data_IF_819118240177
#
_entry.id   IF_819118240177
#
_cell.length_a   1.000
_cell.length_b   1.000
_cell.length_c   1.000
_cell.angle_alpha   90.00
_cell.angle_beta   90.00
_cell.angle_gamma   90.00
#
_symmetry.space_group_name_H-M   'P 1'
#
loop_
_entity.id
_entity.type
_entity.pdbx_description
1 polymer ?
#
# COMPACT_ATOMS: atom_id res chain seq x y z
N UNK A 1 -14.21 -23.42 13.46
CA UNK A 1 -14.30 -22.93 12.38
C UNK A 1 -12.12 -22.48 11.69
N UNK A 2 -12.27 -22.92 10.40
CA UNK A 2 -10.93 -23.09 9.46
C UNK A 2 -10.01 -22.24 10.37
N UNK A 3 -8.30 -23.11 10.72
CA UNK A 3 -8.26 -21.80 10.94
C UNK A 3 -7.42 -21.05 9.41
N UNK A 4 -7.64 -21.63 8.21
CA UNK A 4 -7.12 -20.75 6.96
C UNK A 4 -8.15 -19.88 6.19
N UNK A 5 -9.33 -20.07 7.06
CA UNK A 5 -10.90 -18.77 7.11
C UNK A 5 -9.94 -17.61 7.70
N UNK A 6 -9.63 -17.73 9.16
CA UNK A 6 -9.34 -16.90 10.29
C UNK A 6 -8.54 -16.32 9.60
N UNK A 7 -7.15 -17.20 8.85
CA UNK A 7 -5.87 -16.16 8.43
C UNK A 7 -6.32 -15.54 7.41
N UNK A 8 -7.15 -16.25 6.22
CA UNK A 8 -7.71 -15.57 5.29
C UNK A 8 -7.86 -13.31 5.43
N UNK A 9 -9.04 -14.14 6.85
CA UNK A 9 -9.65 -13.02 6.69
C UNK A 9 -9.12 -11.77 7.81
N UNK A 10 -7.73 -12.39 8.30
CA UNK A 10 -6.23 -11.88 8.90
C UNK A 10 -5.57 -10.21 8.27
N UNK A 11 -4.91 -9.56 8.98
CA UNK A 11 -3.58 -8.45 8.58
C UNK A 11 -2.39 -9.08 8.20
N UNK A 12 -2.52 -10.42 8.86
CA UNK A 12 -1.05 -11.12 7.65
C UNK A 12 -1.19 -11.40 6.74
N UNK A 13 -2.52 -11.78 5.96
CA UNK A 13 -2.47 -12.13 4.26
C UNK A 13 -2.20 -10.99 3.52
N UNK A 14 -3.36 -9.91 4.00
CA UNK A 14 -3.10 -8.31 2.91
C UNK A 14 -1.44 -8.35 3.54
N UNK A 15 -0.55 -8.42 4.19
CA UNK A 15 0.48 -8.01 4.36
C UNK A 15 1.72 -8.67 3.27
N UNK A 16 1.07 -10.20 3.91
CA UNK A 16 1.91 -11.23 2.76
C UNK A 16 1.62 -10.75 2.03
N UNK A 17 0.09 -10.60 1.27
CA UNK A 17 0.09 -10.85 -0.19
C UNK A 17 0.76 -9.07 -0.66
N UNK A 18 0.88 -7.61 0.21
CA UNK A 18 1.87 -6.98 -0.91
C UNK A 18 3.04 -7.15 -0.72
N UNK A 19 3.99 -8.00 0.09
CA UNK A 19 5.06 -8.11 0.33
C UNK A 19 5.68 -9.07 -1.01
N UNK A 20 4.46 -9.96 -1.18
CA UNK A 20 4.86 -10.53 -2.24
C UNK A 20 4.32 -9.93 -3.54
N UNK A 21 4.12 -9.37 -3.49
CA UNK A 21 3.52 -8.35 -4.70
C UNK A 21 4.63 -7.43 -5.05
N UNK A 22 5.34 -7.01 -4.26
CA UNK A 22 6.57 -6.24 -4.26
C UNK A 22 7.87 -6.79 -4.65
N UNK A 23 7.88 -8.30 -4.14
CA UNK A 23 9.22 -9.07 -4.46
C UNK A 23 9.32 -9.58 -5.96
N UNK A 24 8.10 -9.81 -6.76
CA UNK A 24 7.59 -10.21 -7.57
C UNK A 24 8.08 -8.61 -8.85
N UNK A 25 7.57 -7.68 -8.11
CA UNK A 25 7.10 -6.39 -8.73
C UNK A 25 8.65 -5.57 -8.73
N UNK A 26 9.91 -5.68 -8.09
CA UNK A 26 10.85 -4.82 -7.95
C UNK A 26 11.81 -5.40 -9.06
N UNK A 27 12.02 -6.49 -9.17
CA UNK A 27 12.64 -6.85 -10.42
C UNK A 27 12.37 -6.80 -12.18
N UNK A 28 10.84 -6.21 -11.81
CA UNK A 28 9.94 -5.89 -13.06
C UNK A 28 10.31 -4.54 -13.19
N UNK A 29 9.65 -3.57 -12.02
CA UNK A 29 10.27 -2.32 -12.05
C UNK A 29 11.68 -1.84 -12.29
N UNK A 30 12.76 -2.57 -11.32
CA UNK A 30 13.66 -2.29 -11.96
C UNK A 30 14.11 -2.23 -13.39
N UNK A 31 13.54 -3.52 -14.14
CA UNK A 31 13.89 -3.32 -15.86
C UNK A 31 13.60 -2.23 -16.36
N UNK A 32 12.18 -2.10 -15.49
CA UNK A 32 11.35 -0.55 -16.18
C UNK A 32 12.51 0.50 -16.04
N UNK A 33 13.17 1.46 -15.27
CA UNK A 33 13.90 2.19 -14.67
C UNK A 33 14.73 1.83 -15.70
N UNK A 34 15.54 0.85 -16.13
CA UNK A 34 16.86 0.77 -16.54
C UNK A 34 16.80 1.30 -18.20
N UNK A 35 15.15 1.07 -18.77
CA UNK A 35 14.71 1.50 -20.06
C UNK A 35 14.52 2.86 -20.07
N UNK A 36 14.09 3.71 -18.69
CA UNK A 36 13.49 4.95 -19.23
C UNK A 36 14.67 5.65 -18.81
N UNK A 37 15.68 5.54 -17.59
CA UNK A 37 16.59 6.41 -17.58
C UNK A 37 17.88 6.07 -18.77
N UNK A 38 18.16 6.83 -19.30
CA UNK A 38 19.74 6.41 -20.26
C UNK A 38 20.99 6.99 -18.97
N UNK A 39 20.97 6.55 -18.22
CA UNK A 39 22.29 6.51 -17.28
C UNK A 39 22.78 5.92 -17.39
N UNK A 40 24.03 5.57 -17.88
CA UNK A 40 24.67 4.70 -18.31
C UNK A 40 25.67 4.89 -16.88
N UNK A 41 25.37 3.98 -16.13
CA UNK A 41 26.58 3.71 -14.72
C UNK A 41 27.29 2.32 -14.80
N UNK A 42 27.69 1.75 -16.64
CA UNK A 42 28.67 1.25 -16.30
C UNK A 42 29.79 1.61 -15.91
N UNK A 43 29.92 0.78 -15.07
CA UNK A 43 31.83 0.94 -14.74
C UNK A 43 32.34 -0.26 -15.91
N UNK A 44 33.16 0.15 -16.20
CA UNK A 44 34.13 -1.28 -17.37
C UNK A 44 33.43 -2.17 -18.25
N UNK A 45 31.96 -1.45 -18.43
CA UNK A 45 30.96 -1.62 -19.43
C UNK A 45 29.87 -3.12 -18.87
N UNK A 46 30.72 -3.09 -17.70
CA UNK A 46 29.60 -4.27 -17.08
C UNK A 46 27.99 -3.41 -16.71
N UNK A 47 26.84 -3.83 -17.13
CA UNK A 47 25.62 -3.45 -17.32
C UNK A 47 24.84 -4.18 -15.95
N UNK A 48 25.66 -4.73 -15.45
CA UNK A 48 25.03 -5.40 -13.70
C UNK A 48 24.72 -4.32 -12.78
N UNK A 49 25.76 -3.11 -13.04
CA UNK A 49 25.66 -2.07 -12.15
C UNK A 49 24.24 -1.35 -12.02
N UNK A 50 23.71 -0.84 -13.31
CA UNK A 50 22.63 -0.37 -14.13
C UNK A 50 21.34 -1.20 -13.33
N UNK A 51 21.20 -2.67 -13.66
CA UNK A 51 20.32 -3.53 -12.62
C UNK A 51 20.14 -3.39 -11.21
N UNK A 52 21.01 -3.30 -10.91
CA UNK A 52 21.64 -2.99 -9.42
C UNK A 52 20.87 -1.75 -8.85
N UNK A 53 21.24 -0.94 -9.56
CA UNK A 53 20.73 0.48 -9.26
C UNK A 53 19.03 0.42 -9.29
N UNK A 54 18.94 0.30 -10.67
CA UNK A 54 17.26 0.36 -11.00
C UNK A 54 16.41 -0.67 -9.87
N UNK A 55 16.88 -1.67 -9.53
CA UNK A 55 16.24 -2.92 -8.13
C UNK A 55 16.10 -1.96 -7.30
N UNK A 56 17.16 -1.29 -7.01
CA UNK A 56 17.28 -0.91 -6.01
C UNK A 56 16.55 0.38 -5.65
N UNK A 57 16.66 1.27 -6.71
CA UNK A 57 15.56 2.13 -6.65
C UNK A 57 13.89 1.65 -6.71
N UNK A 58 13.59 0.88 -7.31
CA UNK A 58 12.71 -0.06 -7.36
C UNK A 58 11.74 -0.31 -6.42
N UNK A 59 12.91 -1.22 -5.25
CA UNK A 59 12.51 -1.37 -3.94
C UNK A 59 12.18 -0.19 -3.35
N UNK A 60 12.84 1.25 -3.04
CA UNK A 60 12.64 2.21 -2.41
C UNK A 60 11.24 2.95 -2.76
N UNK A 61 11.18 2.94 -3.62
CA UNK A 61 9.74 3.27 -4.10
C UNK A 61 8.79 2.70 -3.72
N UNK A 62 8.66 1.07 -4.02
CA UNK A 62 8.21 0.21 -3.73
C UNK A 62 7.47 0.05 -2.06
N UNK A 63 9.06 0.37 -1.13
CA UNK A 63 8.66 0.45 -0.29
C UNK A 63 7.86 1.84 0.90
N UNK A 64 8.26 2.49 -0.16
CA UNK A 64 7.33 3.94 0.31
C UNK A 64 5.93 4.17 -0.01
N UNK A 65 5.56 3.48 -0.81
CA UNK A 65 4.50 3.23 -1.55
C UNK A 65 3.61 2.60 -0.53
N UNK A 66 3.97 1.18 0.28
CA UNK A 66 3.72 0.27 1.00
C UNK A 66 3.56 1.08 2.66
N UNK A 67 4.44 1.40 2.84
CA UNK A 67 4.22 2.49 3.56
C UNK A 67 3.20 3.54 3.71
N UNK A 68 2.72 4.48 2.81
CA UNK A 68 1.83 4.99 2.10
C UNK A 68 0.48 4.42 2.25
N UNK A 69 0.36 2.97 1.94
CA UNK A 69 -0.63 2.02 2.40
C UNK A 69 -1.04 1.81 3.21
N UNK A 70 0.25 1.08 4.15
CA UNK A 70 0.04 0.83 5.37
C UNK A 70 -0.66 2.11 6.60
N UNK A 71 -0.04 3.22 6.03
CA UNK A 71 -0.78 4.12 7.20
C UNK A 71 -2.32 4.88 6.67
N UNK A 72 -2.14 4.04 5.56
CA UNK A 72 -4.12 4.73 5.48
C UNK A 72 -4.28 5.94 4.41
N UNK A 73 -3.18 6.19 3.41
CA UNK A 73 -3.85 7.04 2.67
C UNK A 73 -4.38 6.67 1.51
N UNK A 74 -5.60 6.86 1.35
CA UNK A 74 -6.36 6.52 0.20
C UNK A 74 -6.38 7.21 -0.87
N UNK A 75 -6.40 8.81 -0.69
CA UNK A 75 -6.07 9.04 -1.98
C UNK A 75 -5.09 9.30 -2.62
N UNK A 76 -3.76 8.96 -1.76
CA UNK A 76 -2.45 8.88 -2.49
C UNK A 76 -2.00 7.17 -3.26
N UNK A 77 -3.02 6.45 -2.50
CA UNK A 77 -3.08 4.68 -3.17
C UNK A 77 -3.83 4.79 -4.38
N UNK A 78 -4.96 5.68 -4.90
CA UNK A 78 -5.39 6.13 -5.70
C UNK A 78 -5.15 6.79 -7.14
N UNK A 79 -4.37 7.84 -6.31
CA UNK A 79 -3.31 8.63 -7.41
C UNK A 79 -2.44 7.65 -7.73
N UNK A 80 -1.73 6.99 -7.13
CA UNK A 80 -0.56 5.75 -7.66
C UNK A 80 -1.14 5.36 -8.50
N UNK A 81 -2.02 4.24 -8.32
CA UNK A 81 -2.63 3.41 -8.57
C UNK A 81 -2.72 4.01 -10.21
N UNK A 82 -3.28 5.36 -10.34
CA UNK A 82 -3.95 5.80 -11.97
C UNK A 82 -2.20 6.31 -12.51
N UNK A 83 -1.43 7.05 -11.67
CA UNK A 83 -0.21 7.06 -12.27
C UNK A 83 0.72 6.01 -12.87
N UNK A 84 0.90 4.65 -12.10
CA UNK A 84 1.05 3.91 -12.39
C UNK A 84 0.54 3.26 -13.97
N UNK A 85 -0.96 3.12 -13.96
CA UNK A 85 -1.52 2.58 -14.83
C UNK A 85 -0.78 3.25 -16.00
N UNK A 86 -0.63 4.49 -16.10
CA UNK A 86 -0.07 5.47 -17.53
C UNK A 86 1.27 5.25 -17.94
N UNK A 87 2.13 5.54 -16.83
CA UNK A 87 3.20 5.29 -16.66
C UNK A 87 3.40 3.98 -17.45
N UNK A 88 3.22 2.23 -16.93
CA UNK A 88 3.17 1.69 -17.22
C UNK A 88 2.94 1.00 -18.97
N UNK A 89 1.49 1.75 -19.37
CA UNK A 89 0.56 1.81 -20.64
C UNK A 89 1.96 2.47 -21.94
N UNK A 90 2.58 3.48 -21.22
CA UNK A 90 3.61 4.44 -22.38
C UNK A 90 4.87 3.81 -22.34
N UNK A 91 5.69 3.44 -21.41
CA UNK A 91 6.56 2.65 -21.13
C UNK A 91 6.36 1.42 -22.07
N UNK A 92 5.33 0.56 -22.12
CA UNK A 92 5.50 -1.14 -22.78
C UNK A 92 5.68 -1.03 -24.65
N UNK A 93 5.69 0.23 -24.77
CA UNK A 93 5.40 0.85 -25.96
C UNK A 93 4.18 -0.11 -27.33
N UNK A 94 4.07 -0.84 -26.61
CA UNK A 94 3.39 -2.09 -27.93
C UNK A 94 1.83 -1.02 -28.57
N UNK A 95 1.38 0.19 -27.91
CA UNK A 95 0.20 0.63 -28.03
C UNK A 95 1.08 1.91 -29.97
N UNK A 96 2.30 2.09 -29.54
CA UNK A 96 2.56 2.31 -30.63
C UNK A 96 3.18 1.64 -31.75
N UNK A 97 3.79 0.66 -31.04
CA UNK A 97 4.00 -0.54 -32.37
C UNK A 97 3.14 -0.74 -32.96
N UNK A 98 1.72 -1.22 -32.17
CA UNK A 98 0.42 -1.44 -33.18
C UNK A 98 -0.03 -0.33 -33.97
N UNK A 99 -0.04 0.96 -33.47
CA UNK A 99 -0.92 2.27 -34.14
C UNK A 99 0.87 2.19 -35.47
N UNK A 100 1.85 2.03 -35.23
CA UNK A 100 2.88 2.38 -36.56
C UNK A 100 2.64 0.78 -37.64
N UNK A 101 2.42 -0.36 -36.83
CA UNK A 101 2.07 -1.61 -37.74
C UNK A 101 1.12 -2.51 -37.32
N UNK A 102 0.14 -2.71 -37.64
CA UNK A 102 -0.85 -2.87 -37.14
C UNK A 102 -1.40 -4.51 -37.66
N UNK A 103 -0.11 -5.03 -37.20
CA UNK A 103 -0.27 -6.97 -37.25
C UNK A 103 -0.97 -7.65 -35.87
N UNK A 104 -1.33 -8.42 -36.60
CA UNK A 104 -2.55 -9.54 -35.82
C UNK A 104 -1.79 -9.72 -34.35
N UNK A 105 -0.47 -10.00 -34.54
CA UNK A 105 0.50 -10.45 -33.75
C UNK A 105 0.38 -8.84 -32.85
N UNK A 106 0.91 -7.94 -33.18
CA UNK A 106 1.10 -6.42 -32.71
C UNK A 106 -0.45 -6.36 -31.87
N UNK A 107 -1.00 -6.38 -32.01
CA UNK A 107 -2.87 -6.38 -31.66
C UNK A 107 -2.81 -6.82 -30.50
N UNK A 108 -2.66 -8.08 -30.32
CA UNK A 108 -2.22 -9.67 -29.46
C UNK A 108 -1.55 -8.80 -28.40
N UNK A 109 -0.32 -8.70 -28.49
CA UNK A 109 0.62 -8.21 -27.28
C UNK A 109 0.35 -6.88 -26.72
N UNK A 110 -0.35 -5.34 -27.59
CA UNK A 110 -1.01 -4.39 -27.05
C UNK A 110 -2.40 -4.85 -25.54
N UNK A 111 -3.27 -5.69 -26.23
CA UNK A 111 -4.29 -6.66 -25.42
C UNK A 111 -4.10 -7.15 -24.28
N UNK A 112 -2.54 -7.78 -24.48
CA UNK A 112 -2.46 -8.83 -23.45
C UNK A 112 -1.74 -7.09 -21.94
N UNK A 113 -0.74 -6.52 -22.88
CA UNK A 113 -0.38 -5.42 -22.08
C UNK A 113 -0.87 -4.62 -21.38
N UNK A 114 -2.36 -4.29 -22.29
CA UNK A 114 -3.47 -3.26 -21.48
C UNK A 114 -4.13 -4.27 -20.34
N UNK A 115 -4.44 -5.49 -20.29
CA UNK A 115 -4.52 -6.26 -18.78
C UNK A 115 -4.24 -6.48 -17.89
N UNK A 116 -2.67 -6.30 -18.38
CA UNK A 116 -1.33 -6.56 -17.20
C UNK A 116 -1.16 -5.12 -16.68
N UNK A 117 -1.12 -3.77 -17.68
CA UNK A 117 -1.56 -2.72 -16.27
C UNK A 117 -3.04 -2.16 -15.97
N UNK A 118 -3.85 -2.70 -16.65
CA UNK A 118 -5.20 -2.57 -15.85
C UNK A 118 -5.15 -3.52 -14.43
N UNK A 119 -4.73 -4.89 -14.49
CA UNK A 119 -4.46 -5.86 -13.70
C UNK A 119 -4.08 -5.14 -12.56
N UNK A 120 -2.70 -4.48 -12.64
CA UNK A 120 -1.86 -4.27 -11.70
C UNK A 120 -2.22 -2.93 -10.70
N UNK A 121 -2.81 -1.86 -11.73
CA UNK A 121 -3.25 -0.88 -11.31
C UNK A 121 -4.31 -0.77 -10.57
N UNK A 122 -5.61 -2.09 -10.71
CA UNK A 122 -6.30 -2.20 -10.17
C UNK A 122 -6.29 -3.08 -8.61
N UNK A 123 -4.89 -3.75 -8.55
CA UNK A 123 -4.50 -4.09 -7.59
C UNK A 123 -4.35 -3.53 -6.37
N UNK A 124 -3.33 -2.18 -6.88
CA UNK A 124 -3.13 -1.74 -6.15
C UNK A 124 -4.46 -0.34 -5.38
N UNK A 125 -5.04 -0.57 -5.89
CA UNK A 125 -6.17 0.93 -5.84
C UNK A 125 -7.02 0.18 -4.64
N UNK A 126 -7.30 -1.66 -5.54
CA UNK A 126 -8.05 -2.32 -4.25
C UNK A 126 -7.33 -2.86 -2.69
N UNK A 127 -6.09 -2.79 -2.94
CA UNK A 127 -5.57 -3.04 -1.84
C UNK A 127 -5.39 -1.89 -1.21
N UNK A 128 -4.99 0.15 -1.63
CA UNK A 128 -5.17 0.91 -0.84
C UNK A 128 -6.29 0.85 0.14
N UNK A 129 -8.06 0.63 -0.72
CA UNK A 129 -8.70 0.74 -0.20
C UNK A 129 -9.09 -0.26 1.20
N UNK A 130 -8.87 -1.68 1.00
CA UNK A 130 -9.07 -2.45 1.76
C UNK A 130 -8.04 -2.25 3.03
N UNK A 131 -6.39 -1.90 3.14
CA UNK A 131 -5.95 -1.20 4.04
C UNK A 131 -6.65 0.28 4.74
N UNK A 132 -7.18 0.76 4.29
CA UNK A 132 -7.50 2.36 4.68
C UNK A 132 -8.45 2.11 5.60
N UNK A 133 -9.95 1.11 4.92
CA UNK A 133 -11.03 0.73 5.37
C UNK A 133 -10.25 -0.01 6.74
N UNK A 134 -9.62 -1.17 6.96
CA UNK A 134 -8.89 -2.02 8.05
C UNK A 134 -8.06 -1.07 8.93
N UNK A 135 -7.52 0.18 8.45
CA UNK A 135 -7.14 0.81 9.68
C UNK A 135 -7.93 1.44 10.21
N UNK A 136 -8.97 1.96 9.66
CA UNK A 136 -10.28 2.90 9.81
C UNK A 136 -10.74 1.73 11.11
N UNK A 137 -11.44 0.92 10.71
CA UNK A 137 -11.88 -0.38 11.50
C UNK A 137 -11.09 -0.35 12.69
N UNK A 138 -10.09 -0.48 12.79
CA UNK A 138 -9.41 -0.76 14.17
C UNK A 138 -9.01 0.63 14.79
N UNK A 139 -9.26 1.54 14.88
CA UNK A 139 -9.05 2.81 15.07
C UNK A 139 -10.99 3.17 16.11
N UNK A 140 -11.66 2.72 15.07
CA UNK A 140 -13.41 2.83 15.50
C UNK A 140 -13.69 1.73 16.50
N UNK A 141 -12.10 0.60 16.52
CA UNK A 141 -12.40 -0.33 17.63
C UNK A 141 -11.97 0.00 19.03
N UNK A 142 -10.51 0.72 19.15
CA UNK A 142 -10.02 1.68 19.87
C UNK A 142 -10.65 2.84 20.53
N UNK A 143 -12.06 2.39 20.90
CA UNK A 143 -12.70 3.58 21.67
C UNK A 143 -11.78 3.81 22.81
N UNK A 144 -10.86 4.79 22.82
CA UNK A 144 -9.97 5.75 23.77
C UNK A 144 -11.01 6.01 24.63
N UNK A 145 -11.09 5.43 25.65
CA UNK A 145 -11.66 6.22 26.89
C UNK A 145 -11.26 7.17 28.15
N UNK A 146 -11.02 8.19 27.68
CA UNK A 146 -10.43 9.61 28.75
C UNK A 146 -11.75 10.08 29.33
N UNK A 147 -11.61 10.48 30.41
CA UNK A 147 -12.25 11.09 31.68
C UNK A 147 -12.42 12.61 31.46
N UNK A 148 -13.24 12.83 30.59
CA UNK A 148 -13.68 14.18 30.28
C UNK A 148 -13.54 15.54 31.61
N UNK A 149 -13.07 14.86 32.72
CA UNK A 149 -13.44 15.99 34.05
C UNK A 149 -11.68 16.28 35.00
N UNK A 150 -10.86 15.49 34.21
CA UNK A 150 -8.97 15.49 34.71
C UNK A 150 -8.11 15.31 33.18
N UNK A 151 -9.17 14.66 32.01
CA UNK A 151 -7.86 14.35 31.39
C UNK A 151 -7.24 12.80 31.47
N UNK A 152 -7.86 12.21 32.74
CA UNK A 152 -7.29 10.94 32.74
C UNK A 152 -7.47 9.98 31.35
N UNK A 153 -5.97 9.12 31.32
CA UNK A 153 -6.48 7.89 30.07
C UNK A 153 -5.44 7.87 29.66
N UNK A 154 -5.41 6.99 28.64
CA UNK A 154 -6.63 6.25 27.72
C UNK A 154 -6.62 4.69 28.37
N UNK A 155 -7.91 5.06 29.00
CA UNK A 155 -8.69 3.81 29.36
C UNK A 155 -9.41 2.38 28.79
N UNK A 156 -8.90 1.00 28.90
CA UNK A 156 -9.01 0.19 28.10
C UNK A 156 -10.06 0.03 27.75
N UNK A 157 -11.27 0.09 28.62
CA UNK A 157 -12.59 -0.07 28.22
C UNK A 157 -14.08 0.65 29.21
N UNK A 158 -14.99 1.24 28.80
CA UNK A 158 -15.83 1.60 29.18
C UNK A 158 -16.32 1.45 30.94
N UNK A 159 -15.91 0.37 31.24
CA UNK A 159 -16.39 0.11 32.59
C UNK A 159 -15.14 0.24 33.62
N UNK A 160 -13.66 0.67 32.94
CA UNK A 160 -12.55 0.95 33.58
C UNK A 160 -12.51 2.87 33.92
N UNK A 161 -13.35 3.38 32.60
CA UNK A 161 -13.67 4.90 33.00
C UNK A 161 -14.53 4.86 33.97
N UNK A 162 -15.83 4.35 34.30
CA UNK A 162 -16.58 4.14 34.81
C UNK A 162 -16.29 4.11 36.75
N UNK A 163 -15.57 2.93 36.63
CA UNK A 163 -14.70 2.61 38.00
C UNK A 163 -13.54 3.99 38.17
N UNK A 164 -12.97 4.78 37.77
CA UNK A 164 -12.63 6.28 37.70
C UNK A 164 -13.32 7.10 37.71
N UNK A 165 -14.10 7.68 37.40
CA UNK A 165 -14.97 8.47 37.85
C UNK A 165 -16.28 8.46 39.20
N UNK A 166 -16.62 7.32 39.10
CA UNK A 166 -17.22 6.52 40.75
C UNK A 166 -16.43 7.03 41.50
N UNK A 167 -14.72 6.41 41.59
CA UNK A 167 -14.03 6.03 42.58
C UNK A 167 -13.39 7.60 43.12
N UNK A 168 -12.69 7.91 41.58
CA UNK A 168 -11.90 9.98 41.96
C UNK A 168 -12.91 10.93 41.86
N UNK A 169 -13.93 11.32 41.10
CA UNK A 169 -14.65 12.32 40.94
C UNK A 169 -15.44 12.09 42.25
N UNK A 170 -16.17 11.26 42.48
CA UNK A 170 -17.48 11.25 43.52
C UNK A 170 -17.04 11.45 45.14
N UNK A 171 -15.31 10.73 45.29
CA UNK A 171 -14.72 11.45 46.03
C UNK A 171 -14.64 12.92 46.63
N UNK A 172 -13.78 13.71 45.42
CA UNK A 172 -13.86 15.10 45.42
C UNK A 172 -14.77 15.96 45.95
N UNK A 173 -15.90 15.62 44.95
CA UNK A 173 -17.46 15.93 45.23
C UNK A 173 -17.93 16.19 46.64
N UNK A 174 -17.72 14.60 47.18
CA UNK A 174 -18.12 15.02 48.56
C UNK A 174 -16.88 15.37 49.97
N UNK A 175 -15.65 15.33 48.95
CA UNK A 175 -14.72 16.70 50.05
C UNK A 175 -14.52 17.91 49.90
N UNK A 176 -15.41 18.15 49.53
CA UNK A 176 -15.26 19.68 48.48
C UNK A 176 -16.82 20.50 48.84
N UNK A 177 -17.15 20.74 49.75
CA UNK A 177 -17.86 21.99 49.94
C UNK A 177 -17.48 21.48 52.05
#
# INVERSE_FOLDING_TARGET
>A
MNKIVTYLESKEVVFHGALILIILYVPHAGHLFKQLEHLDMSFFGYSVLNWVYGIALAAVIEFIILVFIINGYRNTGKFYAVVSFFLNAFYYDYWFVAVQEPTMMNIKLTGISFVICLTHSLSVWQLSELFYNRLKADKDKVVEYWCPECEAGPFPNKRSLDGHISKGHKWKEKMGH
#
